data_IF_625008827761
#
_entry.id   IF_625008827761
#
_cell.length_a   1.000
_cell.length_b   1.000
_cell.length_c   1.000
_cell.angle_alpha   90.00
_cell.angle_beta   90.00
_cell.angle_gamma   90.00
#
_symmetry.space_group_name_H-M   'P 1'
#
loop_
_entity.id
_entity.type
_entity.pdbx_description
1 polymer ?
#
# COMPACT_ATOMS: atom_id res chain seq x y z
N UNK A 1 17.29 -34.00 48.47
CA UNK A 1 18.09 -33.06 47.52
C UNK A 1 16.89 -31.55 47.52
N UNK A 2 17.22 -30.98 47.69
CA UNK A 2 16.05 -29.49 48.37
C UNK A 2 15.53 -29.08 47.16
N UNK A 3 14.05 -29.51 46.93
CA UNK A 3 13.24 -29.30 46.05
C UNK A 3 13.12 -27.89 45.84
N UNK A 4 13.08 -27.44 47.01
CA UNK A 4 12.88 -25.69 46.70
C UNK A 4 14.11 -25.03 45.72
N UNK A 5 15.10 -25.53 45.72
CA UNK A 5 16.38 -24.45 45.49
C UNK A 5 16.03 -25.09 43.17
N UNK A 6 15.61 -26.68 43.26
CA UNK A 6 15.20 -26.99 41.87
C UNK A 6 14.33 -26.52 41.40
N UNK A 7 12.93 -25.74 42.22
CA UNK A 7 11.91 -25.09 41.87
C UNK A 7 12.00 -23.85 41.57
N UNK A 8 13.34 -23.02 42.56
CA UNK A 8 13.09 -21.63 42.25
C UNK A 8 14.32 -21.95 40.82
N UNK A 9 15.28 -22.45 40.48
CA UNK A 9 16.01 -22.39 39.71
C UNK A 9 15.19 -22.66 38.09
N UNK A 10 13.69 -23.68 38.30
CA UNK A 10 13.20 -23.54 37.13
C UNK A 10 12.54 -22.44 36.91
N UNK A 11 12.17 -22.19 37.96
CA UNK A 11 11.53 -20.73 38.12
C UNK A 11 11.97 -19.21 37.16
N UNK A 12 13.25 -19.32 37.88
CA UNK A 12 13.88 -18.52 36.86
C UNK A 12 14.50 -18.99 35.28
N UNK A 13 14.89 -20.27 34.94
CA UNK A 13 15.31 -20.46 34.05
C UNK A 13 13.66 -20.00 33.09
N UNK A 14 12.58 -20.13 33.32
CA UNK A 14 10.99 -20.21 32.69
C UNK A 14 11.26 -18.49 32.45
N UNK A 15 11.24 -17.76 33.30
CA UNK A 15 11.11 -16.52 33.15
C UNK A 15 12.22 -15.68 32.25
N UNK A 16 13.37 -16.55 32.39
CA UNK A 16 14.41 -16.02 31.36
C UNK A 16 14.70 -15.97 29.73
N UNK A 17 13.09 -17.62 29.86
CA UNK A 17 13.17 -18.12 27.89
C UNK A 17 11.74 -16.81 27.81
N UNK A 18 11.27 -16.67 28.56
CA UNK A 18 10.04 -15.46 28.28
C UNK A 18 10.36 -14.45 28.21
N UNK A 19 10.93 -14.07 28.50
CA UNK A 19 11.88 -12.48 28.50
C UNK A 19 12.44 -12.70 27.31
N UNK A 20 13.35 -13.58 26.97
CA UNK A 20 14.10 -13.58 25.27
C UNK A 20 12.98 -13.70 24.42
N UNK A 21 11.66 -14.53 24.65
CA UNK A 21 11.38 -14.43 23.07
C UNK A 21 9.79 -13.62 23.17
N UNK A 22 10.26 -12.92 24.20
CA UNK A 22 9.10 -11.25 24.62
C UNK A 22 10.27 -10.68 23.63
N UNK A 23 11.68 -10.46 23.97
CA UNK A 23 12.61 -9.80 23.30
C UNK A 23 12.58 -9.97 22.14
N UNK A 24 13.14 -10.97 21.44
CA UNK A 24 12.89 -11.39 19.77
C UNK A 24 11.64 -11.08 19.54
N UNK A 25 10.55 -10.90 19.82
CA UNK A 25 9.11 -10.80 19.21
C UNK A 25 8.96 -9.16 19.00
N UNK A 26 9.62 -8.57 19.81
CA UNK A 26 9.77 -7.07 19.89
C UNK A 26 10.50 -6.69 18.77
N UNK A 27 12.04 -7.28 18.79
CA UNK A 27 12.68 -6.85 17.34
C UNK A 27 12.07 -7.00 16.45
N UNK A 28 11.45 -8.47 16.29
CA UNK A 28 10.63 -8.77 14.95
C UNK A 28 9.98 -7.46 14.60
N UNK A 29 8.76 -7.36 15.30
CA UNK A 29 7.93 -6.48 15.27
C UNK A 29 8.61 -4.47 15.17
N UNK A 30 9.37 -4.50 15.71
CA UNK A 30 10.10 -3.43 15.27
C UNK A 30 10.72 -3.30 14.07
N UNK A 31 11.01 -4.69 13.43
CA UNK A 31 12.11 -4.83 12.26
C UNK A 31 10.74 -4.41 11.28
N UNK A 32 9.40 -5.10 11.35
CA UNK A 32 8.49 -4.51 10.23
C UNK A 32 7.95 -3.85 10.12
N UNK A 33 7.81 -3.04 11.66
CA UNK A 33 7.01 -1.48 11.41
C UNK A 33 8.51 -0.11 10.37
N UNK A 34 9.19 -0.80 11.23
CA UNK A 34 10.06 0.24 9.97
C UNK A 34 9.85 -0.05 8.43
N UNK A 35 10.02 -1.53 8.07
CA UNK A 35 9.47 -2.18 6.74
C UNK A 35 8.57 -1.67 6.26
N UNK A 36 7.38 -1.64 6.75
CA UNK A 36 6.22 -0.69 6.27
C UNK A 36 6.02 0.57 6.34
N UNK A 37 7.30 1.13 7.05
CA UNK A 37 7.21 2.75 7.55
C UNK A 37 8.01 3.24 6.02
N UNK A 38 8.96 2.28 5.31
CA UNK A 38 9.87 1.99 3.96
C UNK A 38 8.85 2.22 3.17
N UNK A 39 7.72 1.51 3.07
CA UNK A 39 6.71 0.67 2.07
C UNK A 39 5.96 2.35 1.80
N UNK A 40 5.13 2.63 3.12
CA UNK A 40 4.54 3.96 2.99
C UNK A 40 4.90 5.23 2.42
N UNK A 41 6.35 5.59 2.70
CA UNK A 41 7.08 6.55 1.81
C UNK A 41 7.35 6.32 0.26
N UNK A 42 7.71 4.98 0.06
CA UNK A 42 7.97 5.03 -1.86
C UNK A 42 5.87 4.58 -1.91
N UNK A 43 4.92 4.38 -1.11
CA UNK A 43 3.65 4.43 -2.01
C UNK A 43 3.70 5.89 -1.93
N UNK A 44 3.66 6.54 -0.84
CA UNK A 44 3.86 8.44 -1.56
C UNK A 44 4.24 8.71 -2.73
N UNK A 45 5.26 8.12 -3.42
CA UNK A 45 5.93 8.92 -4.67
C UNK A 45 4.75 8.34 -5.74
N UNK A 46 3.70 7.34 -5.26
CA UNK A 46 3.09 7.18 -6.35
C UNK A 46 1.69 8.13 -6.69
N UNK A 47 1.05 8.88 -5.44
CA UNK A 47 0.15 9.54 -5.01
C UNK A 47 0.50 10.80 -6.25
N UNK A 48 -0.36 11.84 -6.63
CA UNK A 48 0.08 12.45 -7.31
C UNK A 48 -0.32 13.97 -6.05
N UNK A 49 0.75 14.62 -5.83
CA UNK A 49 1.37 15.30 -4.71
C UNK A 49 1.03 16.79 -5.10
N UNK A 50 1.18 17.15 -6.86
CA UNK A 50 0.93 18.41 -7.13
C UNK A 50 0.04 17.77 -8.27
N UNK A 51 -1.67 19.27 -8.30
CA UNK A 51 -2.43 18.80 -9.31
C UNK A 51 -1.98 20.05 -10.37
N UNK A 52 -1.98 19.43 -11.75
CA UNK A 52 -1.94 21.06 -12.89
C UNK A 52 -3.23 21.66 -12.61
N UNK A 53 -2.33 22.96 -13.20
CA UNK A 53 -2.83 24.35 -13.02
C UNK A 53 -4.17 23.96 -14.29
N UNK A 54 -5.75 23.95 -14.23
CA UNK A 54 -6.77 23.96 -14.82
C UNK A 54 -7.41 24.92 -14.54
N UNK A 55 -7.33 25.76 -16.05
CA UNK A 55 -8.21 26.88 -15.93
C UNK A 55 -9.56 26.85 -15.49
N UNK A 56 -9.92 27.29 -14.62
CA UNK A 56 -11.36 27.02 -13.96
C UNK A 56 -12.04 25.87 -13.19
N UNK A 57 -10.93 25.41 -12.97
CA UNK A 57 -11.14 24.17 -12.26
C UNK A 57 -10.15 24.28 -10.80
N UNK A 58 -10.71 23.94 -9.53
CA UNK A 58 -9.80 23.77 -8.62
C UNK A 58 -9.71 22.12 -8.00
N UNK A 59 -8.60 21.55 -7.43
CA UNK A 59 -8.58 20.29 -7.32
C UNK A 59 -7.74 20.19 -6.23
N UNK A 60 -8.32 19.63 -5.40
CA UNK A 60 -7.23 18.97 -3.82
C UNK A 60 -8.32 17.64 -2.93
N UNK A 61 -6.76 17.06 -2.77
CA UNK A 61 -7.45 15.66 -2.26
C UNK A 61 -6.98 15.16 -1.12
N UNK A 62 -7.60 14.32 -0.97
CA UNK A 62 -7.11 14.04 1.00
C UNK A 62 -7.08 12.21 0.75
N UNK A 63 -5.89 11.94 1.38
CA UNK A 63 -5.40 10.40 1.33
C UNK A 63 -5.51 9.97 2.23
N UNK A 64 -6.07 9.21 3.55
CA UNK A 64 -6.56 8.32 4.49
C UNK A 64 -6.19 7.06 4.77
N UNK A 65 -5.25 6.74 4.44
CA UNK A 65 -5.46 4.89 4.78
C UNK A 65 -5.40 4.05 6.06
N UNK A 66 -6.09 3.61 5.76
CA UNK A 66 -6.55 2.70 7.17
C UNK A 66 -5.37 1.99 8.06
N UNK A 67 -3.93 1.56 7.16
CA UNK A 67 -2.84 0.97 7.32
C UNK A 67 -1.79 1.85 7.43
N UNK A 68 -0.53 1.25 7.45
CA UNK A 68 0.61 1.95 6.94
C UNK A 68 0.70 2.64 5.49
N UNK A 69 0.18 1.39 4.84
CA UNK A 69 -0.04 1.00 3.12
C UNK A 69 -1.65 1.03 3.00
N UNK A 70 -1.78 1.63 1.62
CA UNK A 70 -3.21 1.11 1.13
C UNK A 70 -3.32 0.65 -0.26
N UNK A 71 -4.30 -0.32 -0.25
CA UNK A 71 -5.14 -0.45 -1.67
C UNK A 71 -5.56 1.09 -2.51
N UNK A 72 -6.18 2.28 -1.85
CA UNK A 72 -6.54 3.18 -3.06
C UNK A 72 -5.66 4.13 -3.03
N UNK A 73 -6.62 4.92 -4.10
CA UNK A 73 -5.37 5.72 -4.60
C UNK A 73 -6.52 7.11 -5.74
N UNK A 74 -5.88 8.07 -6.17
CA UNK A 74 -6.34 8.75 -7.32
C UNK A 74 -4.82 9.58 -8.15
N UNK A 75 -5.42 9.87 -9.31
CA UNK A 75 -4.41 10.55 -9.79
C UNK A 75 -5.18 11.47 -10.84
N UNK A 76 -4.24 12.03 -11.34
CA UNK A 76 -5.02 13.49 -11.96
C UNK A 76 -4.11 13.66 -13.31
N UNK A 77 -5.06 13.82 -14.84
CA UNK A 77 -3.99 13.73 -16.11
C UNK A 77 -4.62 15.05 -16.46
N UNK A 78 -3.38 15.62 -16.99
CA UNK A 78 -3.90 16.58 -18.14
C UNK A 78 -3.30 16.47 -19.51
N UNK A 79 -4.50 16.42 -20.27
CA UNK A 79 -4.55 15.44 -21.38
C UNK A 79 -4.25 16.92 -22.11
N UNK A 80 -4.85 18.16 -22.48
CA UNK A 80 -4.35 19.35 -23.07
C UNK A 80 -4.64 20.31 -22.53
N UNK A 81 -4.94 21.44 -23.09
CA UNK A 81 -4.79 22.95 -22.13
C UNK A 81 -6.61 22.75 -21.49
N UNK A 82 -7.58 21.90 -21.87
CA UNK A 82 -8.78 22.33 -22.01
C UNK A 82 -9.45 20.44 -21.23
N UNK A 83 -8.53 19.72 -20.81
CA UNK A 83 -8.98 18.36 -21.38
C UNK A 83 -8.04 17.91 -20.20
N UNK A 84 -8.52 17.36 -19.36
CA UNK A 84 -8.15 16.57 -18.43
C UNK A 84 -8.78 15.23 -17.75
N UNK A 85 -8.76 14.10 -17.15
CA UNK A 85 -8.86 13.21 -16.66
C UNK A 85 -8.29 13.00 -15.52
N UNK A 86 -9.45 12.43 -14.42
CA UNK A 86 -9.04 11.92 -12.53
C UNK A 86 -9.29 10.75 -12.98
N UNK A 87 -8.56 9.78 -12.20
CA UNK A 87 -9.28 8.88 -11.63
C UNK A 87 -9.10 8.30 -9.78
N UNK A 88 -10.30 7.92 -9.52
CA UNK A 88 -10.28 7.51 -7.91
C UNK A 88 -10.34 5.77 -8.05
N UNK A 89 -9.60 5.12 -7.10
CA UNK A 89 -9.68 3.74 -7.46
C UNK A 89 -9.71 3.01 -5.94
N UNK A 90 -10.24 2.12 -5.39
CA UNK A 90 -9.96 0.98 -4.57
C UNK A 90 -9.78 -0.58 -4.80
N UNK A 91 -8.55 -0.95 -4.76
CA UNK A 91 -7.89 -2.14 -4.50
C UNK A 91 -8.50 -3.09 -3.54
N UNK A 92 -9.44 -4.06 -3.81
CA UNK A 92 -9.86 -4.76 -2.50
C UNK A 92 -8.75 -5.11 -1.77
N UNK A 93 -9.11 -5.72 -0.66
CA UNK A 93 -8.01 -6.54 0.20
C UNK A 93 -7.49 -4.97 1.14
N UNK A 94 -6.09 -5.24 1.73
CA UNK A 94 -5.62 -4.64 2.71
C UNK A 94 -3.79 -4.64 3.12
N UNK A 95 -3.27 -3.36 3.26
CA UNK A 95 -1.96 -4.15 3.71
C UNK A 95 -0.86 -4.10 2.21
N UNK A 96 0.18 -4.51 2.61
CA UNK A 96 1.00 -4.41 1.14
C UNK A 96 0.63 -5.40 -0.16
N UNK A 97 -0.02 -6.14 -0.04
CA UNK A 97 -0.52 -6.73 -1.39
C UNK A 97 -1.39 -6.02 -1.94
N UNK A 98 -2.01 -4.95 -1.59
CA UNK A 98 -3.37 -4.27 -2.27
C UNK A 98 -2.58 -2.97 -2.48
N UNK A 99 -1.66 -2.73 -1.81
CA UNK A 99 -0.48 -1.45 -2.07
C UNK A 99 0.39 -2.05 -3.16
N UNK A 100 1.22 -2.84 -3.67
CA UNK A 100 1.34 -3.23 -5.07
C UNK A 100 0.73 -3.33 -6.00
N UNK A 101 -0.76 -4.00 -5.82
CA UNK A 101 -2.05 -3.64 -7.07
C UNK A 101 -2.11 -2.66 -7.53
N UNK A 102 -2.42 -1.57 -6.27
CA UNK A 102 -2.78 0.07 -6.28
C UNK A 102 -1.33 0.85 -7.38
N UNK A 103 -0.46 0.17 -7.25
CA UNK A 103 0.96 0.80 -8.10
C UNK A 103 0.56 0.21 -9.26
N UNK A 104 0.37 -1.11 -9.45
CA UNK A 104 0.39 -1.77 -10.46
C UNK A 104 -0.64 -0.91 -11.41
N UNK A 105 -1.85 -0.96 -10.92
CA UNK A 105 -2.89 -0.62 -11.85
C UNK A 105 -2.67 1.07 -12.13
N UNK A 106 -2.14 2.00 -10.89
CA UNK A 106 -2.07 3.16 -10.91
C UNK A 106 -1.30 3.44 -12.56
N UNK A 107 0.24 2.50 -12.40
CA UNK A 107 1.36 2.71 -13.35
C UNK A 107 0.64 2.20 -14.77
N UNK A 108 -0.17 1.46 -15.24
CA UNK A 108 -0.87 1.46 -16.33
C UNK A 108 -2.00 2.36 -16.62
N UNK A 109 -2.89 2.80 -15.86
CA UNK A 109 -3.73 3.93 -16.40
C UNK A 109 -2.67 5.24 -16.06
N UNK A 110 -1.67 5.59 -16.13
CA UNK A 110 -0.93 6.37 -16.25
C UNK A 110 -0.18 7.00 -17.74
N UNK A 111 -0.04 5.10 -18.73
CA UNK A 111 -0.12 4.64 -19.79
C UNK A 111 -1.21 4.78 -20.52
N UNK A 112 -2.29 4.32 -20.12
CA UNK A 112 -3.55 3.92 -20.68
C UNK A 112 -4.40 5.52 -20.98
N UNK A 113 -4.14 6.44 -20.26
CA UNK A 113 -5.48 7.37 -20.11
C UNK A 113 -4.40 8.27 -21.14
N UNK A 114 -5.21 8.45 -22.12
CA UNK A 114 -4.56 9.38 -23.45
C UNK A 114 -5.79 10.54 -23.48
N UNK A 115 -5.31 11.74 -24.27
CA UNK A 115 -6.04 12.72 -25.08
C UNK A 115 -7.48 11.97 -26.21
N UNK A 116 -6.95 10.72 -26.53
CA UNK A 116 -7.74 10.12 -27.70
C UNK A 116 -8.03 8.74 -27.38
N UNK A 117 -8.61 8.99 -26.33
CA UNK A 117 -9.14 7.51 -25.36
C UNK A 117 -10.17 7.92 -24.49
N UNK A 118 -11.67 7.09 -24.74
CA UNK A 118 -12.72 7.27 -23.31
C UNK A 118 -12.58 6.62 -22.55
N UNK A 119 -12.87 7.20 -21.20
CA UNK A 119 -12.66 6.34 -19.95
C UNK A 119 -13.02 4.85 -20.15
N UNK A 120 -13.88 4.73 -20.88
CA UNK A 120 -14.20 2.75 -20.89
C UNK A 120 -13.55 2.07 -21.87
N UNK A 121 -12.70 2.76 -23.11
CA UNK A 121 -11.66 1.77 -23.57
C UNK A 121 -10.04 1.75 -22.46
N UNK A 122 -10.30 3.01 -21.71
CA UNK A 122 -8.78 3.04 -21.12
C UNK A 122 -9.09 1.63 -19.79
N UNK A 123 -10.50 1.73 -19.09
CA UNK A 123 -10.60 0.40 -18.33
C UNK A 123 -10.62 -1.06 -19.00
N UNK A 124 -11.06 -0.88 -20.11
CA UNK A 124 -11.45 -2.04 -20.84
C UNK A 124 -9.81 -2.83 -20.77
N UNK A 125 -8.92 -1.86 -21.57
CA UNK A 125 -7.54 -2.02 -21.63
C UNK A 125 -6.91 -2.49 -20.25
N UNK A 126 -7.13 -1.23 -19.51
CA UNK A 126 -6.57 -1.71 -18.16
C UNK A 126 -7.40 -3.21 -17.69
N UNK A 127 -8.03 -3.64 -17.33
CA UNK A 127 -8.87 -5.31 -17.10
C UNK A 127 -8.15 -6.21 -17.98
N UNK A 128 -8.00 -5.84 -19.42
CA UNK A 128 -7.09 -7.24 -20.22
C UNK A 128 -5.78 -7.68 -19.69
N UNK A 129 -5.24 -5.83 -19.28
CA UNK A 129 -3.46 -6.09 -18.88
C UNK A 129 -3.43 -6.76 -17.19
N UNK A 130 -4.77 -6.71 -16.30
CA UNK A 130 -4.62 -6.61 -15.24
C UNK A 130 -4.82 -8.51 -15.48
N UNK A 131 -6.19 -8.70 -15.93
CA UNK A 131 -6.73 -10.72 -16.11
C UNK A 131 -5.25 -11.05 -16.53
N UNK A 132 -4.42 -10.79 -17.24
CA UNK A 132 -2.97 -11.17 -17.93
C UNK A 132 -2.29 -11.60 -16.77
N UNK A 133 -1.97 -11.20 -15.68
CA UNK A 133 -1.11 -11.00 -14.86
C UNK A 133 -1.67 -11.41 -13.34
N UNK A 134 -2.46 -11.17 -13.09
CA UNK A 134 -3.23 -11.29 -11.63
C UNK A 134 -4.43 -13.32 -12.40
N UNK A 135 -3.68 -13.75 -10.88
CA UNK A 135 -4.09 -15.36 -11.12
C UNK A 135 -5.20 -15.46 -10.64
N UNK A 136 -6.31 -16.23 -11.07
CA UNK A 136 -7.70 -16.09 -10.69
C UNK A 136 -7.55 -16.53 -9.13
N UNK A 137 -6.70 -17.04 -8.06
CA UNK A 137 -6.46 -17.14 -6.57
C UNK A 137 -6.18 -15.72 -6.15
N UNK A 138 -5.89 -14.88 -6.64
CA UNK A 138 -5.67 -13.96 -6.18
C UNK A 138 -6.90 -12.19 -5.42
#
# INVERSE_FOLDING_TARGET
MDHSLVNSLAEQAALAINNSDAMNLRFAKSRMDSDLSLAKNVQELFLTQKFPDCKGLEVDAIYLPSLQVGGDFYDFYKLTSNKFAVSIADVSGKGVPASLLMALCQTHLRHLVTKNRTPSEVLSRLNLELEKRIRDDM
#
